data_IF_957881822214
#
_entry.id   IF_957881822214
#
_cell.length_a   1.000
_cell.length_b   1.000
_cell.length_c   1.000
_cell.angle_alpha   90.00
_cell.angle_beta   90.00
_cell.angle_gamma   90.00
#
_symmetry.space_group_name_H-M   'P 1'
#
loop_
_entity.id
_entity.type
_entity.pdbx_description
1 polymer ?
#
# COMPACT_ATOMS: atom_id res chain seq x y z
N UNK A 1 -57.43 7.00 25.51
CA UNK A 1 -55.97 6.75 25.83
C UNK A 1 -55.19 8.17 26.24
N UNK A 2 -54.40 8.26 27.44
CA UNK A 2 -54.05 9.53 26.82
C UNK A 2 -52.38 9.02 27.11
N UNK A 3 -51.43 10.23 26.27
CA UNK A 3 -50.13 9.56 25.98
C UNK A 3 -49.60 10.09 26.90
N UNK A 4 -48.67 9.47 28.05
CA UNK A 4 -47.45 10.33 28.67
C UNK A 4 -46.46 11.44 28.09
N UNK A 5 -46.60 12.68 28.40
CA UNK A 5 -45.92 13.77 28.35
C UNK A 5 -44.56 13.17 28.97
N UNK A 6 -43.56 13.39 28.21
CA UNK A 6 -42.26 13.37 28.77
C UNK A 6 -41.29 14.44 29.99
N UNK A 7 -40.78 13.70 30.48
CA UNK A 7 -40.32 14.69 31.53
C UNK A 7 -39.22 15.56 31.03
N UNK A 8 -39.09 16.51 31.14
CA UNK A 8 -37.75 17.58 30.47
C UNK A 8 -35.97 16.63 31.27
N UNK A 9 -35.90 15.94 32.04
CA UNK A 9 -34.91 15.50 32.11
C UNK A 9 -34.50 14.02 31.45
N UNK A 10 -35.52 13.57 30.78
CA UNK A 10 -35.50 12.34 30.16
C UNK A 10 -35.20 12.72 28.67
N UNK A 11 -35.80 14.25 28.29
CA UNK A 11 -34.83 14.50 27.30
C UNK A 11 -33.98 14.99 27.07
N UNK A 12 -33.10 15.69 28.70
CA UNK A 12 -31.71 15.90 28.59
C UNK A 12 -31.18 14.83 28.69
N UNK A 13 -31.66 13.67 29.22
CA UNK A 13 -30.73 12.17 29.20
C UNK A 13 -30.61 12.20 27.79
N UNK A 14 -31.65 11.85 26.67
CA UNK A 14 -31.52 10.91 24.99
C UNK A 14 -31.04 12.25 24.59
N UNK A 15 -31.04 13.43 24.60
CA UNK A 15 -30.32 14.60 23.88
C UNK A 15 -28.53 14.23 24.44
N UNK A 16 -27.98 13.91 25.49
CA UNK A 16 -26.70 13.94 25.83
C UNK A 16 -26.46 12.17 25.48
N UNK A 17 -27.29 11.42 25.40
CA UNK A 17 -26.72 9.73 24.78
C UNK A 17 -26.62 10.19 23.45
N UNK A 18 -27.62 11.29 22.79
CA UNK A 18 -27.32 11.72 21.05
C UNK A 18 -25.89 11.81 21.00
N UNK A 19 -25.98 12.67 21.55
CA UNK A 19 -24.44 13.61 21.22
C UNK A 19 -23.00 12.63 21.24
N UNK A 20 -23.10 11.48 22.15
CA UNK A 20 -22.45 10.31 22.59
C UNK A 20 -21.84 9.90 21.20
N UNK A 21 -22.49 9.16 19.95
CA UNK A 21 -22.86 8.49 18.89
C UNK A 21 -22.06 9.48 17.61
N UNK A 22 -21.99 10.54 17.89
CA UNK A 22 -21.77 11.72 16.72
C UNK A 22 -20.26 11.52 16.33
N UNK A 23 -19.27 11.09 17.22
CA UNK A 23 -17.85 11.55 17.36
C UNK A 23 -17.14 10.57 17.04
N UNK A 24 -17.79 9.14 15.91
CA UNK A 24 -16.59 8.13 15.72
C UNK A 24 -16.01 8.64 14.45
N UNK A 25 -14.76 8.33 13.77
CA UNK A 25 -14.17 8.42 13.53
C UNK A 25 -14.87 8.42 11.66
N UNK A 26 -14.95 8.79 10.42
CA UNK A 26 -15.26 8.46 9.78
C UNK A 26 -14.90 7.34 8.64
N UNK A 27 -15.48 6.36 8.23
CA UNK A 27 -14.64 5.62 7.30
C UNK A 27 -14.56 6.10 5.91
N UNK A 28 -12.94 6.39 6.53
CA UNK A 28 -12.00 6.94 5.71
C UNK A 28 -11.12 8.25 6.38
N UNK A 29 -11.15 7.97 7.69
CA UNK A 29 -9.89 8.30 8.31
C UNK A 29 -8.93 7.29 8.44
N UNK A 30 -7.95 7.12 7.31
CA UNK A 30 -7.07 6.24 6.70
C UNK A 30 -6.21 6.03 8.33
N UNK A 31 -6.37 4.74 8.26
CA UNK A 31 -5.98 4.19 9.75
C UNK A 31 -6.82 3.79 10.85
N UNK A 32 -6.82 2.07 10.96
CA UNK A 32 -8.32 1.95 11.55
C UNK A 32 -7.60 1.34 13.24
N UNK A 33 -6.64 2.00 13.43
CA UNK A 33 -5.94 2.61 14.99
C UNK A 33 -5.88 3.37 15.13
N UNK A 34 -6.10 4.71 14.56
CA UNK A 34 -5.79 6.23 14.83
C UNK A 34 -4.28 6.40 14.58
N UNK A 35 -3.16 5.66 13.62
CA UNK A 35 -2.04 6.28 12.84
C UNK A 35 -2.22 6.95 12.03
N UNK A 36 -1.82 7.93 12.11
CA UNK A 36 -1.39 9.22 11.16
C UNK A 36 -0.88 8.39 9.68
N UNK A 37 -1.20 8.61 8.33
CA UNK A 37 -0.86 8.40 7.01
C UNK A 37 0.31 8.71 6.70
N UNK A 38 1.03 8.04 6.72
CA UNK A 38 2.54 7.90 6.87
C UNK A 38 3.29 8.05 5.07
N UNK A 39 3.76 9.07 4.35
CA UNK A 39 3.34 8.64 2.84
C UNK A 39 5.39 7.75 2.58
N UNK A 40 5.09 7.05 1.96
CA UNK A 40 6.24 5.96 1.23
C UNK A 40 7.75 7.20 0.85
N UNK A 41 8.08 6.60 1.27
CA UNK A 41 9.89 7.54 0.77
C UNK A 41 10.10 6.08 -0.23
N UNK A 42 10.17 7.17 -1.59
CA UNK A 42 10.85 6.59 -2.62
C UNK A 42 12.22 5.83 -3.12
N UNK A 43 13.03 6.58 -2.24
CA UNK A 43 14.29 5.95 -2.49
C UNK A 43 14.57 5.14 -1.85
N UNK A 44 13.96 4.75 -0.55
CA UNK A 44 14.18 3.77 0.48
C UNK A 44 13.17 2.70 -0.54
N UNK A 45 12.39 2.92 -0.70
CA UNK A 45 11.53 1.93 -1.41
C UNK A 45 12.61 0.91 -2.16
N UNK A 46 12.58 2.13 -3.41
CA UNK A 46 13.03 1.17 -4.94
C UNK A 46 14.60 0.88 -4.01
N UNK A 47 15.32 1.08 -3.25
CA UNK A 47 16.72 0.65 -2.85
C UNK A 47 16.15 -1.04 -2.23
N UNK A 48 15.10 -1.25 -1.41
CA UNK A 48 14.49 -2.26 -0.63
C UNK A 48 14.24 -2.94 -2.19
N UNK A 49 13.43 -2.65 -3.05
CA UNK A 49 12.64 -3.40 -3.85
C UNK A 49 13.65 -4.37 -4.83
N UNK A 50 14.81 -3.41 -5.50
CA UNK A 50 15.47 -3.76 -5.98
C UNK A 50 16.44 -4.57 -5.34
N UNK A 51 17.02 -4.48 -3.98
CA UNK A 51 17.84 -5.78 -2.96
C UNK A 51 16.70 -6.88 -2.96
N UNK A 52 15.38 -7.06 -3.29
CA UNK A 52 14.87 -8.05 -3.52
C UNK A 52 14.54 -8.43 -4.60
N UNK A 53 14.49 -8.38 -5.74
CA UNK A 53 14.71 -8.33 -7.18
C UNK A 53 15.94 -8.71 -7.93
N UNK A 54 17.19 -8.49 -6.92
CA UNK A 54 18.17 -9.34 -7.33
C UNK A 54 18.25 -10.56 -6.85
N UNK A 55 17.66 -10.67 -4.83
CA UNK A 55 17.90 -12.06 -4.46
C UNK A 55 17.10 -12.82 -5.29
N UNK A 56 15.74 -12.47 -5.88
CA UNK A 56 15.24 -13.51 -6.29
C UNK A 56 15.52 -14.10 -7.69
N UNK A 57 16.23 -12.77 -8.63
CA UNK A 57 16.83 -13.42 -9.67
C UNK A 57 17.76 -14.56 -9.37
N UNK A 58 18.79 -14.13 -8.26
CA UNK A 58 19.87 -15.31 -7.95
C UNK A 58 19.10 -16.33 -7.52
N UNK A 59 18.09 -16.51 -6.87
CA UNK A 59 17.24 -18.01 -6.04
C UNK A 59 16.78 -18.07 -7.34
N UNK A 60 15.84 -17.89 -8.54
CA UNK A 60 15.51 -18.27 -9.38
C UNK A 60 16.39 -18.71 -10.70
N UNK A 61 17.67 -17.98 -10.58
CA UNK A 61 18.87 -18.02 -11.76
C UNK A 61 18.63 -17.55 -13.03
N UNK A 62 18.07 -16.95 -12.77
CA UNK A 62 17.60 -15.67 -14.11
C UNK A 62 18.55 -14.91 -14.94
N UNK A 63 18.64 -14.67 -16.20
CA UNK A 63 19.82 -14.24 -17.04
C UNK A 63 18.88 -12.85 -17.76
N UNK A 64 18.00 -12.11 -17.14
CA UNK A 64 17.08 -11.44 -17.74
C UNK A 64 17.98 -9.91 -17.93
N UNK A 65 17.39 -8.66 -18.71
CA UNK A 65 18.22 -7.53 -18.25
C UNK A 65 17.96 -6.58 -17.31
N UNK A 66 16.66 -6.98 -16.52
CA UNK A 66 16.34 -6.38 -15.39
C UNK A 66 16.58 -6.72 -14.42
N UNK A 67 17.07 -8.32 -14.44
CA UNK A 67 17.99 -8.72 -13.23
C UNK A 67 19.20 -8.36 -13.08
N UNK A 68 19.73 -8.18 -14.60
CA UNK A 68 21.21 -7.73 -14.11
C UNK A 68 21.32 -6.02 -13.93
N UNK A 69 20.09 -5.51 -14.26
CA UNK A 69 19.61 -4.04 -13.77
C UNK A 69 19.86 -3.70 -11.85
N UNK A 70 18.61 -5.02 -11.42
CA UNK A 70 18.85 -4.80 -10.46
C UNK A 70 19.53 -5.71 -9.29
N UNK A 71 20.89 -6.13 -9.93
CA UNK A 71 21.85 -6.54 -9.27
C UNK A 71 23.24 -5.49 -9.33
N UNK A 72 23.05 -4.67 -10.37
CA UNK A 72 24.41 -3.67 -10.25
C UNK A 72 23.97 -2.56 -9.12
N UNK A 73 24.97 -2.56 -8.14
CA UNK A 73 25.53 -1.32 -7.30
C UNK A 73 25.06 0.07 -7.77
N UNK A 74 25.64 0.12 -9.00
CA UNK A 74 25.57 1.41 -9.79
C UNK A 74 24.66 2.03 -10.20
N UNK A 75 23.61 0.78 -10.88
CA UNK A 75 22.14 1.16 -11.32
C UNK A 75 21.55 2.25 -10.62
N UNK A 76 20.86 3.35 -11.56
CA UNK A 76 20.58 4.56 -10.75
C UNK A 76 18.57 3.98 -10.21
N UNK A 77 18.88 4.48 -9.11
CA UNK A 77 17.39 4.81 -8.19
C UNK A 77 16.18 5.47 -8.63
N UNK A 78 14.75 5.46 -8.86
CA UNK A 78 14.56 6.04 -9.03
C UNK A 78 13.37 7.00 -7.34
N UNK A 79 13.95 8.44 -7.84
CA UNK A 79 14.10 9.29 -6.83
C UNK A 79 12.59 9.42 -6.64
N UNK A 80 11.68 9.29 -6.90
CA UNK A 80 9.93 9.74 -6.93
C UNK A 80 9.05 8.96 -7.63
N UNK A 81 7.89 8.87 -7.16
CA UNK A 81 6.67 8.15 -7.66
C UNK A 81 5.97 9.24 -8.88
N UNK A 82 5.47 8.29 -9.85
CA UNK A 82 5.14 8.93 -11.04
C UNK A 82 3.78 10.47 -10.07
N UNK A 83 3.88 11.39 -10.75
CA UNK A 83 3.40 12.84 -10.45
C UNK A 83 1.76 12.49 -10.09
N UNK A 84 1.31 12.76 -9.30
CA UNK A 84 -0.09 12.30 -8.59
C UNK A 84 -0.26 10.83 -7.67
N UNK A 85 0.69 10.16 -7.79
CA UNK A 85 1.06 9.13 -6.85
C UNK A 85 1.61 8.97 -5.44
N UNK A 86 1.00 8.60 -4.75
CA UNK A 86 0.77 9.29 -2.96
C UNK A 86 1.11 7.73 -2.28
N UNK A 87 1.67 6.65 -2.84
CA UNK A 87 1.96 5.68 -1.50
C UNK A 87 2.17 5.52 -0.56
N UNK A 88 1.26 5.05 0.25
CA UNK A 88 1.65 5.28 1.46
C UNK A 88 2.64 4.17 2.44
N UNK A 89 3.43 4.23 3.61
CA UNK A 89 4.25 3.05 3.80
C UNK A 89 3.66 1.15 3.95
N UNK A 90 2.36 1.34 4.57
CA UNK A 90 1.60 0.45 4.55
C UNK A 90 1.47 -0.50 2.68
N UNK A 91 1.65 0.88 1.81
CA UNK A 91 1.75 0.16 0.22
C UNK A 91 2.96 -0.81 -0.19
N UNK A 92 4.14 0.13 0.52
CA UNK A 92 4.98 -0.09 0.34
C UNK A 92 5.73 -1.92 1.06
N UNK A 93 5.14 -1.60 2.29
CA UNK A 93 5.15 -3.08 3.40
C UNK A 93 4.51 -4.11 2.52
N UNK A 94 3.22 -3.82 2.23
CA UNK A 94 2.77 -4.96 1.10
C UNK A 94 3.30 -5.34 -0.35
N UNK A 95 3.85 -4.48 -0.89
CA UNK A 95 4.70 -5.15 -2.03
C UNK A 95 5.35 -5.69 -2.05
N UNK A 96 6.18 -5.11 -0.89
CA UNK A 96 7.36 -5.76 -0.25
C UNK A 96 7.46 -7.52 -0.19
N UNK A 97 6.36 -7.41 0.53
CA UNK A 97 6.05 -8.67 1.08
C UNK A 97 5.41 -9.76 -0.07
N UNK A 98 4.76 -8.76 -0.65
CA UNK A 98 4.55 -9.95 -1.78
C UNK A 98 5.17 -10.45 -2.85
N UNK A 99 6.45 -9.46 -3.29
CA UNK A 99 7.79 -9.74 -3.63
C UNK A 99 8.59 -11.11 -3.20
N UNK A 100 8.61 -10.98 -2.15
CA UNK A 100 9.36 -11.55 -1.03
C UNK A 100 8.66 -13.47 -1.48
N UNK A 101 7.45 -13.40 -1.07
CA UNK A 101 6.64 -14.49 -1.04
C UNK A 101 5.96 -14.83 -2.54
N UNK A 102 6.82 -14.11 -3.88
CA UNK A 102 6.36 -14.35 -4.99
C UNK A 102 7.19 -15.59 -5.57
N UNK A 103 6.58 -16.80 -5.98
CA UNK A 103 7.14 -17.71 -6.63
C UNK A 103 7.97 -17.36 -7.97
N UNK A 104 8.98 -18.03 -8.29
CA UNK A 104 9.46 -18.33 -9.28
C UNK A 104 9.28 -18.17 -10.65
N UNK A 105 7.91 -18.51 -10.44
CA UNK A 105 7.08 -18.51 -12.02
C UNK A 105 6.74 -17.37 -12.36
N UNK A 106 6.04 -16.48 -10.99
CA UNK A 106 5.93 -15.10 -11.27
C UNK A 106 6.54 -14.59 -11.41
N UNK A 107 7.95 -14.68 -10.84
CA UNK A 107 9.02 -13.25 -10.99
C UNK A 107 9.02 -13.53 -11.87
N UNK A 108 9.37 -14.50 -13.02
CA UNK A 108 10.11 -14.35 -14.45
C UNK A 108 8.52 -13.34 -15.35
N UNK A 109 7.55 -13.61 -14.77
CA UNK A 109 6.54 -12.55 -15.31
C UNK A 109 6.57 -11.12 -14.79
N UNK A 110 7.64 -10.69 -13.59
CA UNK A 110 7.71 -9.86 -13.47
C UNK A 110 9.18 -8.98 -14.04
N UNK A 111 10.01 -9.75 -14.63
CA UNK A 111 11.44 -9.69 -14.63
C UNK A 111 11.79 -10.25 -16.05
N UNK A 112 10.83 -10.56 -17.27
CA UNK A 112 10.65 -10.66 -18.36
C UNK A 112 11.42 -9.35 -19.36
N UNK A 113 12.27 -9.94 -19.92
CA UNK A 113 12.80 -8.99 -21.37
C UNK A 113 11.81 -8.36 -21.91
N UNK A 114 10.95 -9.03 -22.26
CA UNK A 114 9.80 -8.84 -23.05
C UNK A 114 8.89 -7.55 -22.41
N UNK A 115 8.68 -6.08 -22.89
CA UNK A 115 7.74 -4.97 -22.10
C UNK A 115 6.12 -5.66 -22.46
N UNK A 116 6.10 -6.49 -23.70
CA UNK A 116 4.67 -6.91 -23.73
C UNK A 116 3.61 -7.37 -22.77
N UNK A 117 4.36 -8.53 -22.16
CA UNK A 117 4.06 -9.34 -21.51
C UNK A 117 5.04 -9.09 -19.69
N UNK A 118 5.62 -8.56 -19.80
CA UNK A 118 6.27 -7.53 -18.36
C UNK A 118 5.26 -7.55 -17.44
N UNK A 119 5.37 -7.80 -16.23
CA UNK A 119 3.84 -7.71 -15.45
C UNK A 119 4.11 -6.79 -14.14
N UNK A 120 3.19 -6.14 -13.67
CA UNK A 120 3.71 -5.94 -11.87
C UNK A 120 2.82 -6.08 -11.18
N UNK A 121 3.14 -7.00 -9.89
CA UNK A 121 2.05 -7.49 -8.98
C UNK A 121 1.55 -6.16 -8.51
N UNK A 122 -0.24 -6.83 -8.77
CA UNK A 122 -1.33 -6.21 -7.98
C UNK A 122 -0.78 -5.07 -6.75
N UNK A 123 0.06 -5.71 -5.74
CA UNK A 123 0.06 -5.13 -4.60
C UNK A 123 1.45 -4.11 -4.79
N UNK A 124 1.89 -3.80 -5.66
CA UNK A 124 3.05 -3.36 -6.16
C UNK A 124 2.20 -2.00 -7.46
N UNK A 125 0.98 -2.26 -7.46
CA UNK A 125 0.57 -1.21 -8.94
C UNK A 125 -0.30 0.09 -7.97
N UNK A 126 0.96 0.61 -7.22
CA UNK A 126 0.21 2.01 -6.88
C UNK A 126 0.08 2.83 -7.84
N UNK A 127 -0.12 3.02 -8.45
CA UNK A 127 -0.01 4.52 -9.76
C UNK A 127 -1.14 3.96 -10.92
N UNK A 128 -2.35 2.85 -10.81
CA UNK A 128 -3.06 2.39 -12.04
C UNK A 128 -3.20 3.25 -12.91
N UNK A 129 -2.97 3.14 -13.64
CA UNK A 129 -3.87 4.11 -15.33
C UNK A 129 -5.48 3.75 -14.96
N UNK A 130 -5.82 5.06 -15.00
CA UNK A 130 -7.54 4.98 -14.85
C UNK A 130 -8.01 5.53 -16.68
#
# INVERSE_FOLDING_TARGET
>A
MKRPTPRRWELAALSALLLSFVVAPTPGDIGGCGQEAQLLDAQAFFASKRAVDCERCEECSFVYASCLEACDPYATLPQSFPLGCFPLVHDGEVCLRALHNASCASYSGYMTDDPGTRSTPSECNFCPLR
#
